data_IF_388856554557
#
_entry.id   IF_388856554557
#
_cell.length_a   1.000
_cell.length_b   1.000
_cell.length_c   1.000
_cell.angle_alpha   90.00
_cell.angle_beta   90.00
_cell.angle_gamma   90.00
#
_symmetry.space_group_name_H-M   'P 1'
#
loop_
_entity.id
_entity.type
_entity.pdbx_description
1 polymer ?
#
# COMPACT_ATOMS: atom_id res chain seq x y z
N UNK A 1 -39.14 19.31 52.87
CA UNK A 1 -38.79 19.11 53.92
C UNK A 1 -37.28 18.79 54.01
N UNK A 2 -36.60 19.84 54.57
CA UNK A 2 -35.23 19.61 55.25
C UNK A 2 -33.82 18.98 54.65
N UNK A 3 -33.18 20.03 53.91
CA UNK A 3 -32.22 21.01 54.41
C UNK A 3 -31.20 19.95 55.13
N UNK A 4 -29.74 20.69 54.81
CA UNK A 4 -28.67 21.15 55.33
C UNK A 4 -27.70 19.87 55.41
N UNK A 5 -26.39 19.88 55.42
CA UNK A 5 -25.02 20.88 55.76
C UNK A 5 -24.08 20.79 54.60
N UNK A 6 -23.33 21.19 54.29
CA UNK A 6 -22.18 22.18 54.28
C UNK A 6 -21.15 21.92 56.10
N UNK A 7 -19.96 21.90 55.54
CA UNK A 7 -18.65 22.11 56.31
C UNK A 7 -17.39 21.37 55.72
N UNK A 8 -16.51 22.05 55.22
CA UNK A 8 -16.25 23.42 55.85
C UNK A 8 -14.32 23.13 56.00
N UNK A 9 -13.56 23.32 55.02
CA UNK A 9 -12.08 24.11 55.62
C UNK A 9 -10.64 23.03 55.91
N UNK A 10 -9.60 23.48 55.65
CA UNK A 10 -8.56 23.98 56.18
C UNK A 10 -7.55 23.90 55.25
N UNK A 11 -6.86 24.51 54.79
CA UNK A 11 -5.98 25.30 54.14
C UNK A 11 -4.31 25.59 54.98
N UNK A 12 -3.63 24.98 54.47
CA UNK A 12 -2.03 24.99 55.03
C UNK A 12 -1.23 25.29 54.12
N UNK A 13 -0.70 26.73 54.28
CA UNK A 13 0.16 27.27 53.47
C UNK A 13 1.80 26.88 54.13
N UNK A 14 2.81 26.41 53.74
CA UNK A 14 4.15 26.30 54.28
C UNK A 14 4.88 27.42 53.24
N UNK A 15 5.29 28.51 53.13
CA UNK A 15 6.35 29.35 52.64
C UNK A 15 7.42 28.84 53.13
N UNK A 16 8.86 28.30 52.32
CA UNK A 16 9.82 28.52 52.87
C UNK A 16 10.73 29.06 52.23
N UNK A 17 11.41 30.07 52.42
CA UNK A 17 12.69 30.95 51.80
C UNK A 17 13.99 30.39 51.48
N UNK A 18 14.53 31.07 50.32
CA UNK A 18 15.83 31.47 49.74
C UNK A 18 16.75 30.95 50.68
N UNK A 19 17.62 30.46 49.41
CA UNK A 19 19.00 31.24 49.13
C UNK A 19 20.06 30.59 47.97
N UNK A 20 19.72 31.32 46.87
CA UNK A 20 20.89 31.85 46.49
C UNK A 20 22.29 31.09 46.19
N UNK A 21 22.51 30.81 44.72
CA UNK A 21 23.49 30.90 44.22
C UNK A 21 23.86 30.93 42.58
N UNK A 22 24.52 31.95 41.72
CA UNK A 22 24.35 31.86 40.68
C UNK A 22 25.93 31.40 40.12
N UNK A 23 25.65 30.94 39.17
CA UNK A 23 26.64 30.10 38.58
C UNK A 23 26.74 30.47 37.03
N UNK A 24 27.11 31.39 36.21
CA UNK A 24 26.92 31.45 34.66
C UNK A 24 27.83 30.61 34.21
N UNK A 25 26.83 30.01 33.46
CA UNK A 25 27.60 28.68 31.88
C UNK A 25 26.97 29.27 30.74
N UNK A 26 27.71 29.89 30.38
CA UNK A 26 27.53 30.32 28.53
C UNK A 26 27.07 28.82 28.08
N UNK A 27 26.49 28.59 27.30
CA UNK A 27 26.24 27.58 26.45
C UNK A 27 25.66 27.65 25.01
N UNK A 28 26.68 27.09 24.44
CA UNK A 28 26.92 27.64 22.96
C UNK A 28 25.83 26.71 22.29
N UNK A 29 25.07 28.08 21.66
CA UNK A 29 24.14 26.88 20.73
C UNK A 29 24.06 25.90 19.54
N UNK A 30 23.64 24.85 19.41
CA UNK A 30 24.01 23.71 19.05
C UNK A 30 22.94 23.57 18.25
N UNK A 31 22.86 24.37 16.46
CA UNK A 31 22.26 23.84 15.45
C UNK A 31 21.90 22.64 15.09
N UNK A 32 21.53 21.56 15.82
CA UNK A 32 21.45 20.31 15.64
C UNK A 32 20.81 19.72 14.29
N UNK A 33 21.16 20.08 13.21
CA UNK A 33 20.31 19.64 11.62
C UNK A 33 20.30 18.16 11.78
N UNK A 34 19.16 17.75 11.97
CA UNK A 34 18.68 16.34 11.96
C UNK A 34 18.44 15.81 10.54
N UNK A 35 19.56 16.45 9.70
CA UNK A 35 19.48 15.89 8.52
C UNK A 35 20.32 14.00 8.44
N UNK A 36 19.71 13.48 8.96
CA UNK A 36 19.59 11.77 8.90
C UNK A 36 19.54 11.53 7.29
N UNK A 37 20.24 11.15 6.86
CA UNK A 37 20.69 10.78 5.42
C UNK A 37 20.99 9.61 5.67
N UNK A 38 19.79 8.86 4.95
CA UNK A 38 19.40 7.13 5.08
C UNK A 38 20.96 6.73 4.64
N UNK A 39 21.69 5.95 6.05
CA UNK A 39 23.12 5.62 5.37
C UNK A 39 22.79 4.51 4.16
N UNK A 40 23.94 4.75 3.10
CA UNK A 40 23.87 3.63 2.13
C UNK A 40 23.81 2.45 2.24
N UNK A 41 23.01 1.60 2.02
CA UNK A 41 22.74 0.25 1.97
C UNK A 41 24.65 -0.30 1.29
N UNK A 42 25.15 -0.94 2.17
CA UNK A 42 26.74 -1.62 2.51
C UNK A 42 27.13 -2.65 1.23
N UNK A 43 27.51 -2.39 0.05
CA UNK A 43 27.63 -3.66 -1.01
C UNK A 43 28.28 -4.93 -0.03
N UNK A 44 27.16 -6.01 0.16
CA UNK A 44 26.85 -6.85 1.00
C UNK A 44 25.54 -7.23 1.76
N UNK A 45 24.75 -6.28 1.50
CA UNK A 45 23.34 -6.29 2.78
C UNK A 45 22.61 -7.62 2.30
N UNK A 46 21.89 -8.47 2.87
CA UNK A 46 20.58 -9.07 2.50
C UNK A 46 19.83 -8.36 1.92
N UNK A 47 19.69 -8.89 0.15
CA UNK A 47 18.49 -9.10 -0.61
C UNK A 47 17.24 -9.05 0.01
N UNK A 48 16.25 -7.75 0.34
CA UNK A 48 15.09 -8.01 0.39
C UNK A 48 14.23 -8.33 -0.56
N UNK A 49 13.56 -9.74 0.20
CA UNK A 49 12.44 -10.50 -0.99
C UNK A 49 11.00 -9.70 0.07
N UNK A 50 10.37 -9.16 -1.45
CA UNK A 50 8.91 -9.07 -1.13
C UNK A 50 8.03 -10.60 -1.55
N UNK A 51 6.71 -10.29 -1.20
CA UNK A 51 6.10 -11.44 -1.49
C UNK A 51 4.84 -10.30 -1.49
N UNK A 52 4.31 -10.49 -2.80
CA UNK A 52 2.61 -9.48 -3.21
C UNK A 52 1.66 -11.56 -3.11
N UNK A 53 0.93 -10.53 -1.97
CA UNK A 53 -1.01 -11.47 -2.15
C UNK A 53 -1.88 -10.84 -2.23
N UNK A 54 -2.66 -11.32 -3.40
CA UNK A 54 -3.85 -10.71 -4.07
C UNK A 54 -4.34 -11.45 -5.01
N UNK A 55 -5.38 -10.15 -6.01
CA UNK A 55 -6.21 -11.29 -6.78
C UNK A 55 -5.39 -10.90 -8.51
N UNK A 56 -6.63 -10.82 -9.10
CA UNK A 56 -5.58 -10.43 -10.59
C UNK A 56 -5.59 -9.39 -10.68
N UNK A 57 -5.87 -8.43 -9.86
CA UNK A 57 -5.41 -6.86 -10.20
C UNK A 57 -4.00 -6.79 -9.72
N UNK A 58 -3.36 -7.34 -8.70
CA UNK A 58 -1.76 -8.20 -8.49
C UNK A 58 -1.19 -9.01 -9.52
N UNK A 59 -1.81 -9.74 -9.67
CA UNK A 59 -1.36 -11.28 -10.46
C UNK A 59 -0.13 -10.89 -11.66
N UNK A 60 0.40 -11.32 -12.14
CA UNK A 60 1.53 -11.06 -13.36
C UNK A 60 0.68 -11.52 -14.48
N UNK A 61 -0.48 -11.63 -14.68
CA UNK A 61 -1.24 -11.79 -15.88
C UNK A 61 -1.87 -10.42 -16.41
N UNK A 62 -2.61 -9.82 -15.06
CA UNK A 62 -3.75 -8.28 -15.36
C UNK A 62 -3.37 -7.69 -14.67
N UNK A 63 -2.40 -7.46 -13.50
CA UNK A 63 -2.43 -6.71 -12.63
C UNK A 63 -0.83 -5.99 -12.80
N UNK A 64 -0.78 -5.34 -11.33
CA UNK A 64 0.45 -3.74 -10.96
C UNK A 64 1.44 -4.95 -10.90
N UNK A 65 1.86 -5.73 -10.51
CA UNK A 65 3.11 -6.98 -9.89
C UNK A 65 4.33 -6.98 -10.87
N UNK A 66 3.78 -7.34 -12.28
CA UNK A 66 5.01 -7.13 -13.66
C UNK A 66 5.54 -5.65 -13.46
N UNK A 67 4.93 -4.69 -13.14
CA UNK A 67 5.02 -3.87 -13.40
C UNK A 67 6.08 -3.19 -11.65
N UNK A 68 5.76 -3.54 -10.85
CA UNK A 68 6.47 -3.65 -9.89
C UNK A 68 7.66 -4.41 -9.95
N UNK A 69 7.32 -5.57 -10.15
CA UNK A 69 9.40 -6.52 -10.19
C UNK A 69 9.74 -5.57 -10.84
N UNK A 70 9.63 -4.44 -12.17
CA UNK A 70 10.43 -3.65 -12.90
C UNK A 70 10.95 -2.52 -12.17
N UNK A 71 10.25 -2.24 -11.55
CA UNK A 71 11.19 -1.26 -10.71
C UNK A 71 12.11 -1.38 -9.25
N UNK A 72 12.61 -3.03 -9.15
CA UNK A 72 13.27 -3.88 -8.45
C UNK A 72 14.33 -3.46 -8.44
N UNK A 73 15.72 -3.15 -8.03
CA UNK A 73 17.30 -2.78 -8.50
C UNK A 73 17.41 -4.91 -7.64
N UNK A 74 18.75 -5.04 -7.85
CA UNK A 74 19.97 -5.84 -7.20
C UNK A 74 19.54 -5.54 -5.53
N UNK A 75 19.19 -4.96 -5.15
CA UNK A 75 19.05 -5.28 -3.49
C UNK A 75 17.76 -5.92 -3.24
N UNK A 76 16.78 -6.17 -4.21
CA UNK A 76 15.56 -6.19 -3.77
C UNK A 76 15.26 -7.89 -4.55
N UNK A 77 14.25 -8.97 -4.51
CA UNK A 77 13.60 -9.52 -5.18
C UNK A 77 12.10 -9.81 -4.79
N UNK A 78 11.21 -10.36 -5.86
CA UNK A 78 9.50 -10.49 -5.61
C UNK A 78 9.62 -11.35 -5.99
N UNK A 79 8.38 -12.07 -5.18
CA UNK A 79 7.95 -13.59 -5.76
C UNK A 79 6.49 -12.53 -5.94
N UNK A 80 5.15 -13.34 -6.50
CA UNK A 80 4.00 -13.20 -6.80
C UNK A 80 3.03 -13.97 -6.32
N UNK A 81 2.59 -13.98 -5.56
CA UNK A 81 1.62 -15.10 -5.44
C UNK A 81 0.08 -14.80 -5.50
N UNK A 82 -0.26 -13.76 -6.29
CA UNK A 82 -1.51 -13.08 -6.55
C UNK A 82 -2.36 -14.44 -7.64
N UNK A 83 -3.47 -14.29 -7.65
CA UNK A 83 -3.63 -15.21 -8.88
C UNK A 83 -5.54 -14.39 -8.69
N UNK A 84 -5.76 -14.35 -10.12
CA UNK A 84 -7.22 -14.51 -10.52
C UNK A 84 -8.50 -14.40 -10.11
N UNK A 85 -9.51 -14.16 -9.84
CA UNK A 85 -10.71 -14.31 -9.58
C UNK A 85 -11.00 -14.58 -8.06
N UNK A 86 -9.60 -14.59 -6.65
CA UNK A 86 -9.36 -14.65 -5.36
C UNK A 86 -9.82 -13.86 -4.47
N UNK A 87 -10.68 -13.73 -4.08
CA UNK A 87 -10.99 -12.84 -2.64
C UNK A 87 -10.00 -12.88 -1.63
N UNK A 88 -10.03 -11.62 -0.34
CA UNK A 88 -9.37 -12.20 0.96
C UNK A 88 -10.20 -13.36 1.49
N UNK A 89 -10.88 -14.43 1.78
CA UNK A 89 -11.46 -15.48 1.80
C UNK A 89 -11.12 -16.34 1.22
N UNK A 90 -11.39 -16.45 0.05
CA UNK A 90 -10.98 -18.04 -1.01
C UNK A 90 -9.65 -18.12 -1.36
N UNK A 91 -8.79 -17.10 -1.10
CA UNK A 91 -7.25 -17.25 -0.96
C UNK A 91 -7.10 -17.80 0.34
N UNK A 92 -7.87 -17.45 1.62
CA UNK A 92 -6.65 -18.51 2.33
C UNK A 92 -7.63 -20.01 2.32
N UNK A 93 -9.18 -20.04 2.62
CA UNK A 93 -9.67 -21.32 2.24
C UNK A 93 -9.08 -22.02 1.05
N UNK A 94 -8.39 -21.52 -0.04
CA UNK A 94 -7.59 -22.45 -0.84
C UNK A 94 -5.98 -22.88 -0.48
N UNK A 95 -5.75 -22.75 0.82
CA UNK A 95 -4.62 -22.81 1.22
C UNK A 95 -2.92 -21.81 0.98
N UNK A 96 -3.60 -20.92 -0.05
CA UNK A 96 -2.70 -20.23 -0.95
C UNK A 96 -1.74 -18.87 0.55
N UNK A 97 -2.89 -18.57 1.37
CA UNK A 97 -1.87 -17.37 2.19
C UNK A 97 -0.80 -18.76 3.29
N UNK A 98 -1.38 -19.91 3.55
CA UNK A 98 0.15 -20.61 3.94
C UNK A 98 1.33 -20.99 2.90
N UNK A 99 0.88 -21.14 1.52
CA UNK A 99 1.91 -21.52 0.56
C UNK A 99 2.87 -20.32 0.42
N UNK A 100 1.90 -19.08 0.78
CA UNK A 100 2.84 -17.50 0.11
C UNK A 100 3.54 -17.31 1.69
N UNK A 101 3.09 -17.43 2.69
CA UNK A 101 3.83 -17.43 4.13
C UNK A 101 5.29 -18.40 4.20
N UNK A 102 4.93 -19.43 3.63
CA UNK A 102 6.13 -20.40 3.69
C UNK A 102 7.64 -20.21 2.43
N UNK A 103 6.91 -19.00 1.57
CA UNK A 103 8.43 -18.30 0.68
C UNK A 103 9.18 -17.58 1.64
N UNK A 104 8.86 -17.39 3.33
CA UNK A 104 9.52 -16.58 4.36
C UNK A 104 10.29 -15.54 3.67
N UNK A 105 9.30 -14.10 3.16
CA UNK A 105 9.42 -12.94 2.38
C UNK A 105 10.14 -12.23 3.85
N UNK A 106 10.58 -11.19 3.47
CA UNK A 106 10.82 -10.03 4.86
C UNK A 106 9.84 -8.94 5.09
N UNK A 107 9.18 -9.05 3.51
CA UNK A 107 7.86 -7.68 3.26
C UNK A 107 6.55 -9.00 2.28
N UNK A 108 5.76 -8.20 3.15
CA UNK A 108 4.39 -8.96 1.90
C UNK A 108 3.55 -8.04 1.90
N UNK A 109 3.39 -7.25 0.73
CA UNK A 109 1.89 -6.60 0.38
C UNK A 109 0.88 -7.15 0.00
N UNK A 110 -0.03 -6.77 0.35
CA UNK A 110 -1.57 -7.44 0.66
C UNK A 110 -2.17 -6.79 0.68
N UNK A 111 -3.06 -6.70 -1.10
CA UNK A 111 -4.12 -6.26 -1.73
C UNK A 111 -5.42 -6.98 -2.04
N UNK A 112 -6.53 -7.44 -1.38
CA UNK A 112 -7.70 -7.88 -2.17
C UNK A 112 -9.25 -7.01 -1.75
N UNK A 113 -10.02 -7.30 -2.67
CA UNK A 113 -11.59 -6.54 -2.41
C UNK A 113 -12.03 -6.82 -3.71
N UNK A 114 -11.55 -7.14 -4.97
CA UNK A 114 -12.43 -7.20 -6.36
C UNK A 114 -13.25 -7.89 -6.26
N UNK A 115 -12.86 -9.08 -5.63
CA UNK A 115 -14.10 -10.90 -5.42
C UNK A 115 -14.28 -10.64 -4.29
N UNK A 116 -14.04 -9.43 -3.44
CA UNK A 116 -14.78 -9.81 -2.12
C UNK A 116 -16.31 -9.14 -2.18
N UNK A 117 -16.69 -8.37 -3.14
CA UNK A 117 -17.86 -7.51 -3.13
C UNK A 117 -18.95 -8.65 -3.66
N UNK A 118 -20.18 -8.17 -3.08
CA UNK A 118 -21.24 -8.42 -2.95
C UNK A 118 -21.63 -8.94 -4.64
N UNK A 119 -22.41 -10.29 -4.26
CA UNK A 119 -22.30 -11.22 -6.11
C UNK A 119 -21.16 -11.54 -6.81
N UNK A 120 -20.20 -12.53 -5.72
CA UNK A 120 -19.40 -13.13 -6.21
C UNK A 120 -19.18 -14.26 -5.99
N UNK A 121 -20.45 -14.42 -5.53
CA UNK A 121 -20.17 -16.21 -4.36
C UNK A 121 -20.15 -16.51 -3.48
N UNK A 122 -20.64 -17.22 -2.73
CA UNK A 122 -20.87 -16.92 -1.08
C UNK A 122 -18.75 -17.88 -1.30
N UNK A 123 -17.95 -18.13 -1.60
CA UNK A 123 -17.13 -18.68 -1.48
C UNK A 123 -16.29 -17.76 -1.56
N UNK A 124 -16.54 -16.53 -2.48
CA UNK A 124 -15.74 -15.09 -2.14
C UNK A 124 -16.12 -13.64 -1.43
N UNK A 125 -17.41 -13.67 -1.47
CA UNK A 125 -17.96 -12.48 -0.96
C UNK A 125 -18.02 -12.38 0.36
N UNK A 126 -17.53 -11.31 0.88
CA UNK A 126 -17.15 -10.60 2.24
C UNK A 126 -18.07 -9.52 2.46
N UNK A 127 -18.29 -9.04 3.87
CA UNK A 127 -18.89 -7.65 4.21
C UNK A 127 -17.56 -6.98 4.64
N UNK A 128 -17.42 -6.06 4.11
CA UNK A 128 -16.21 -5.06 4.28
C UNK A 128 -15.57 -4.49 5.97
N UNK A 129 -17.07 -4.60 6.67
CA UNK A 129 -17.26 -3.86 7.66
C UNK A 129 -16.82 -5.41 9.19
N UNK A 130 -17.01 -6.44 8.40
CA UNK A 130 -17.02 -7.32 9.29
C UNK A 130 -16.05 -8.56 8.76
N UNK A 131 -16.41 -10.02 7.85
CA UNK A 131 -15.84 -10.97 7.93
C UNK A 131 -14.33 -10.23 6.56
N UNK A 132 -14.56 -9.48 5.92
CA UNK A 132 -12.99 -8.80 5.21
C UNK A 132 -12.18 -8.25 6.17
N UNK A 133 -12.30 -7.69 7.09
CA UNK A 133 -11.77 -6.88 7.91
C UNK A 133 -11.04 -8.39 8.76
N UNK A 134 -12.06 -9.49 9.17
CA UNK A 134 -11.09 -10.80 9.93
C UNK A 134 -10.33 -11.33 9.28
N UNK A 135 -10.78 -11.42 7.88
CA UNK A 135 -9.61 -12.71 6.75
C UNK A 135 -8.24 -11.39 6.80
N UNK A 136 -8.47 -9.77 6.32
CA UNK A 136 -7.79 -9.30 6.35
C UNK A 136 -6.44 -9.14 7.78
N UNK A 137 -6.98 -9.36 8.97
CA UNK A 137 -6.24 -9.40 10.35
C UNK A 137 -5.59 -10.50 10.04
N UNK A 138 -6.24 -11.93 9.50
CA UNK A 138 -5.16 -12.78 9.63
C UNK A 138 -4.32 -13.13 8.72
N UNK A 139 -4.14 -11.77 7.18
CA UNK A 139 -2.98 -12.31 6.56
C UNK A 139 -1.98 -11.22 7.17
N UNK A 140 -2.03 -9.79 7.83
CA UNK A 140 -1.20 -9.48 9.05
C UNK A 140 -0.41 -10.17 9.91
N UNK A 141 -1.51 -11.27 10.66
CA UNK A 141 -1.36 -11.91 11.97
C UNK A 141 0.02 -13.06 11.65
N UNK A 142 -0.64 -13.97 10.34
CA UNK A 142 0.42 -14.72 9.56
C UNK A 142 1.93 -13.87 9.37
N UNK A 143 1.47 -12.96 8.70
CA UNK A 143 2.86 -12.43 8.32
C UNK A 143 3.67 -11.93 9.49
N UNK A 144 3.31 -11.46 9.80
CA UNK A 144 4.22 -11.16 11.85
C UNK A 144 4.57 -12.27 11.97
N UNK A 145 3.81 -13.44 12.54
CA UNK A 145 4.10 -14.95 12.92
C UNK A 145 5.15 -15.29 13.01
N UNK A 146 5.68 -15.15 11.20
CA UNK A 146 7.31 -15.13 10.84
C UNK A 146 8.01 -14.15 10.63
N UNK A 147 7.81 -13.48 11.53
CA UNK A 147 8.52 -12.23 11.65
C UNK A 147 8.91 -11.30 10.42
N UNK A 148 8.25 -11.47 9.56
CA UNK A 148 7.56 -10.64 8.31
C UNK A 148 6.99 -9.30 8.78
N UNK A 149 7.12 -8.10 7.81
CA UNK A 149 6.71 -7.31 7.89
C UNK A 149 5.35 -6.76 6.97
N UNK A 150 4.07 -6.90 7.39
CA UNK A 150 2.72 -6.59 6.66
C UNK A 150 3.10 -5.49 6.03
N UNK A 151 2.38 -4.98 4.54
CA UNK A 151 2.24 -3.70 3.92
C UNK A 151 0.66 -3.89 3.37
N UNK A 152 -0.03 -3.25 3.88
CA UNK A 152 -1.84 -3.36 3.42
C UNK A 152 -1.37 -2.19 2.15
N UNK A 153 -2.28 -3.21 0.89
CA UNK A 153 -2.80 -2.19 -0.53
C UNK A 153 -4.03 -2.19 -0.58
N UNK A 154 -4.50 -0.67 -0.52
CA UNK A 154 -5.98 -0.51 -0.65
C UNK A 154 -6.04 -1.09 -2.19
N UNK A 155 -7.56 -1.57 -2.42
CA UNK A 155 -7.63 -2.15 -4.57
C UNK A 155 -7.48 -0.80 -4.86
N UNK A 156 -6.70 -1.13 -6.17
CA UNK A 156 -6.81 -0.03 -7.22
C UNK A 156 -7.95 0.14 -7.56
N UNK A 157 -8.82 1.49 -8.02
CA UNK A 157 -9.83 1.86 -8.42
C UNK A 157 -10.24 1.29 -9.94
N UNK A 158 -11.61 0.44 -9.74
CA UNK A 158 -12.44 0.19 -10.91
C UNK A 158 -12.69 1.20 -11.76
N UNK A 159 -12.46 1.56 -12.77
CA UNK A 159 -12.34 2.41 -13.77
C UNK A 159 -13.73 2.57 -14.84
N UNK A 160 -14.78 2.87 -13.63
CA UNK A 160 -16.27 2.59 -13.93
C UNK A 160 -16.69 4.61 -13.98
N UNK A 161 -16.56 5.01 -14.65
CA UNK A 161 -17.02 6.47 -14.93
C UNK A 161 -18.21 7.01 -14.15
N UNK A 162 -18.76 7.61 -13.77
CA UNK A 162 -20.13 8.01 -12.90
C UNK A 162 -20.97 8.35 -14.62
N UNK A 163 -22.59 8.40 -14.19
CA UNK A 163 -23.15 8.67 -15.46
C UNK A 163 -23.53 10.19 -15.53
N UNK A 164 -23.29 10.71 -14.25
CA UNK A 164 -24.01 12.15 -14.07
C UNK A 164 -22.63 12.96 -14.15
N UNK A 165 -21.29 12.64 -13.75
CA UNK A 165 -20.10 12.99 -14.40
C UNK A 165 -19.02 12.40 -14.81
N UNK A 166 -19.01 12.77 -15.89
CA UNK A 166 -17.75 11.51 -16.73
C UNK A 166 -16.63 12.17 -16.52
N UNK A 167 -15.94 12.83 -15.63
CA UNK A 167 -14.87 12.91 -14.88
C UNK A 167 -14.71 12.62 -13.74
N UNK A 168 -15.28 11.93 -13.09
CA UNK A 168 -15.43 11.41 -12.18
C UNK A 168 -15.43 10.03 -11.84
N UNK A 169 -14.93 9.02 -11.52
CA UNK A 169 -15.20 7.45 -11.08
C UNK A 169 -16.30 7.24 -9.34
N UNK A 170 -16.77 6.70 -10.21
CA UNK A 170 -17.77 5.73 -9.52
C UNK A 170 -17.22 4.03 -9.12
N UNK A 171 -16.96 4.13 -8.06
CA UNK A 171 -16.43 2.73 -7.46
C UNK A 171 -17.17 1.77 -6.50
N UNK A 172 -17.34 0.90 -6.79
CA UNK A 172 -17.99 0.03 -5.60
C UNK A 172 -16.67 -0.41 -4.88
N UNK A 173 -15.61 -0.14 -5.07
CA UNK A 173 -14.68 -0.64 -4.13
C UNK A 173 -14.77 0.22 -2.43
N UNK A 174 -15.18 1.30 -2.90
CA UNK A 174 -15.13 2.44 -1.89
C UNK A 174 -14.85 1.33 -0.36
N UNK A 175 -16.16 1.06 -0.18
CA UNK A 175 -15.96 0.30 1.61
C UNK A 175 -14.95 -0.64 1.98
N UNK A 176 -14.91 -1.44 0.84
CA UNK A 176 -13.51 -2.50 0.73
C UNK A 176 -11.93 -1.23 1.14
N UNK A 177 -12.15 -0.08 0.25
CA UNK A 177 -10.62 0.89 0.90
C UNK A 177 -10.73 1.41 2.05
N UNK A 178 -11.86 1.85 2.35
CA UNK A 178 -12.32 2.30 3.82
C UNK A 178 -11.95 1.28 4.88
N UNK A 179 -12.30 0.02 5.07
CA UNK A 179 -11.87 -0.88 5.93
C UNK A 179 -10.55 -1.33 5.79
N UNK A 180 -9.91 -1.64 4.63
CA UNK A 180 -8.19 -1.28 5.04
C UNK A 180 -7.32 -0.47 5.30
N UNK A 181 -8.19 0.89 5.27
CA UNK A 181 -7.09 2.64 5.97
C UNK A 181 -7.67 2.17 7.62
N UNK A 182 -9.10 1.97 7.83
CA UNK A 182 -9.37 1.66 9.02
C UNK A 182 -8.32 0.38 9.93
N UNK A 183 -7.82 -0.54 9.45
CA UNK A 183 -7.59 -1.69 9.88
C UNK A 183 -5.93 -1.51 9.56
N UNK A 184 -5.43 -0.73 8.67
CA UNK A 184 -4.03 -0.43 9.04
C UNK A 184 -3.89 0.74 10.27
N UNK A 185 -4.58 1.39 10.41
CA UNK A 185 -4.45 2.45 11.66
C UNK A 185 -4.37 1.46 13.18
N UNK A 186 -5.79 0.73 12.97
CA UNK A 186 -5.91 0.12 14.12
C UNK A 186 -5.00 -0.97 14.36
N UNK A 187 -4.60 -1.79 13.75
CA UNK A 187 -3.00 -2.74 13.70
C UNK A 187 -1.46 -2.05 13.49
N UNK A 188 -1.73 -0.84 13.56
CA UNK A 188 -0.38 0.08 13.13
C UNK A 188 0.34 -0.97 12.01
N UNK A 189 0.01 -0.93 11.25
CA UNK A 189 0.61 -1.77 9.43
C UNK A 189 0.29 -0.51 8.69
N UNK A 190 2.20 -0.37 7.92
CA UNK A 190 2.11 0.25 6.78
C UNK A 190 1.07 0.53 5.60
N UNK A 191 0.55 1.57 5.08
CA UNK A 191 -0.46 1.32 4.07
C UNK A 191 0.00 2.43 3.19
N UNK A 192 0.01 1.75 1.29
CA UNK A 192 -0.40 2.21 0.58
C UNK A 192 -1.50 2.21 0.14
N UNK A 193 -2.13 3.74 -0.45
CA UNK A 193 -3.00 3.77 -0.62
C UNK A 193 -3.55 3.74 -2.02
N UNK A 194 -3.25 2.99 -2.24
CA UNK A 194 -3.39 2.84 -4.16
C UNK A 194 -5.41 3.23 -4.58
N UNK A 195 -5.85 3.01 -3.93
CA UNK A 195 -7.36 3.56 -4.19
C UNK A 195 -7.81 5.23 -4.31
N UNK A 196 -6.81 5.63 -3.82
CA UNK A 196 -7.11 7.30 -3.98
C UNK A 196 -5.76 7.65 -5.06
N UNK A 197 -4.41 7.20 -4.67
CA UNK A 197 -3.80 7.60 -5.78
C UNK A 197 -3.89 6.79 -7.53
N UNK A 198 -5.01 6.04 -7.83
CA UNK A 198 -5.07 5.57 -8.77
C UNK A 198 -6.31 5.77 -9.22
N UNK A 199 -7.33 6.34 -8.54
CA UNK A 199 -8.53 7.11 -8.70
C UNK A 199 -8.01 8.76 -8.80
N UNK A 200 -7.61 9.19 -8.43
CA UNK A 200 -6.57 10.48 -8.96
C UNK A 200 -6.61 10.43 -10.02
N UNK A 201 -5.38 9.51 -10.39
CA UNK A 201 -5.07 9.64 -11.83
C UNK A 201 -5.50 9.32 -12.76
N UNK A 202 -6.49 8.23 -12.60
CA UNK A 202 -7.51 8.28 -13.34
C UNK A 202 -8.18 9.52 -14.01
N UNK A 203 -8.74 9.78 -13.01
CA UNK A 203 -9.59 11.36 -12.89
C UNK A 203 -8.82 12.34 -13.76
N UNK A 204 -7.66 12.62 -13.70
CA UNK A 204 -6.68 13.68 -13.96
C UNK A 204 -6.49 13.53 -15.11
N UNK A 205 -6.43 12.58 -15.99
CA UNK A 205 -6.09 11.83 -17.30
C UNK A 205 -7.39 11.66 -18.26
N UNK A 206 -8.36 12.14 -17.73
CA UNK A 206 -9.95 11.30 -18.16
C UNK A 206 -10.04 10.40 -18.98
N UNK A 207 -11.02 9.90 -19.38
CA UNK A 207 -11.38 8.77 -19.50
C UNK A 207 -10.58 7.80 -20.84
N UNK A 208 -10.27 8.28 -21.45
CA UNK A 208 -9.71 8.28 -22.98
C UNK A 208 -8.28 7.81 -22.66
N UNK A 209 -7.59 8.94 -21.54
CA UNK A 209 -6.47 8.21 -21.71
C UNK A 209 -6.25 7.47 -20.40
N UNK A 210 -6.57 7.03 -19.49
CA UNK A 210 -7.17 5.99 -18.26
C UNK A 210 -7.47 4.46 -19.40
N UNK A 211 -8.07 4.58 -20.28
CA UNK A 211 -8.38 3.66 -21.24
C UNK A 211 -6.79 2.92 -22.00
N UNK A 212 -5.76 3.54 -21.74
CA UNK A 212 -5.07 2.92 -22.11
C UNK A 212 -3.95 2.55 -21.90
N UNK A 213 -4.36 2.15 -20.26
CA UNK A 213 -4.52 1.19 -19.37
C UNK A 213 -4.46 -0.21 -19.45
N UNK A 214 -6.16 -0.60 -20.07
CA UNK A 214 -6.84 -1.30 -20.05
C UNK A 214 -6.40 -2.02 -21.17
N UNK A 215 -6.80 -3.48 -21.08
CA UNK A 215 -7.12 -4.43 -22.02
C UNK A 215 -8.42 -4.39 -22.85
N UNK A 216 -8.14 -4.74 -23.75
CA UNK A 216 -9.33 -4.69 -25.16
C UNK A 216 -9.98 -6.30 -24.80
N UNK A 217 -11.26 -6.57 -24.54
CA UNK A 217 -12.46 -7.57 -24.60
C UNK A 217 -12.54 -7.89 -25.97
N UNK A 218 -12.87 -9.69 -25.98
CA UNK A 218 -13.22 -10.14 -27.67
C UNK A 218 -14.42 -9.33 -28.13
N UNK A 219 -15.11 -8.20 -27.01
CA UNK A 219 -15.68 -7.89 -27.67
C UNK A 219 -15.89 -6.20 -27.84
N UNK A 220 -14.44 -5.77 -28.41
CA UNK A 220 -13.59 -4.75 -28.37
C UNK A 220 -13.95 -3.60 -27.56
N UNK A 221 -14.44 -4.19 -25.80
CA UNK A 221 -14.73 -3.14 -25.21
C UNK A 221 -13.70 -3.33 -24.07
N UNK A 222 -13.35 -1.89 -23.56
CA UNK A 222 -11.71 -1.79 -22.64
C UNK A 222 -12.51 -2.44 -21.37
N UNK A 223 -11.44 -3.32 -20.75
CA UNK A 223 -11.68 -3.47 -19.43
C UNK A 223 -11.53 -2.63 -17.94
N UNK A 224 -12.55 -2.40 -17.43
CA UNK A 224 -12.48 -1.21 -16.57
C UNK A 224 -11.52 -1.39 -15.43
N UNK A 225 -11.30 -3.04 -15.24
CA UNK A 225 -10.66 -3.57 -13.75
C UNK A 225 -8.94 -3.93 -14.04
N UNK A 226 -8.99 -4.76 -15.16
CA UNK A 226 -7.81 -5.30 -14.99
C UNK A 226 -6.78 -4.32 -16.18
N UNK A 227 -5.41 -4.65 -16.03
CA UNK A 227 -4.33 -3.91 -16.33
C UNK A 227 -3.88 -4.40 -17.78
N UNK A 228 -3.25 -3.79 -18.84
CA UNK A 228 -2.48 -4.13 -19.89
C UNK A 228 -0.87 -3.85 -19.28
N UNK A 229 0.40 -3.87 -20.05
CA UNK A 229 1.53 -3.82 -19.73
C UNK A 229 1.86 -2.28 -19.55
N UNK A 230 1.34 -1.63 -20.17
CA UNK A 230 1.15 0.19 -19.74
C UNK A 230 1.02 0.12 -18.41
N UNK A 231 -0.44 -0.27 -18.23
CA UNK A 231 -1.31 -0.17 -17.18
C UNK A 231 -0.47 -0.34 -15.73
N UNK A 232 0.22 -1.24 -16.28
CA UNK A 232 0.93 -2.33 -15.17
C UNK A 232 2.07 -1.31 -14.57
N UNK A 233 3.10 -1.06 -15.05
CA UNK A 233 3.69 -0.42 -14.82
C UNK A 233 3.43 0.77 -14.25
N UNK A 234 2.10 2.11 -14.60
CA UNK A 234 1.97 2.99 -14.15
C UNK A 234 1.65 2.88 -13.16
N UNK A 235 0.53 1.70 -12.56
CA UNK A 235 -0.40 1.65 -11.35
C UNK A 235 0.82 0.87 -10.18
N UNK A 236 1.79 -0.18 -11.12
CA UNK A 236 3.32 -0.05 -10.32
C UNK A 236 4.12 1.38 -9.37
N UNK A 237 4.19 1.91 -10.63
CA UNK A 237 4.59 3.52 -9.59
C UNK A 237 3.93 3.95 -8.72
N UNK A 238 2.80 4.37 -8.90
CA UNK A 238 1.55 4.27 -7.24
C UNK A 238 2.26 3.76 -6.36
N UNK A 239 2.11 2.30 -6.45
CA UNK A 239 2.17 1.42 -5.61
C UNK A 239 4.46 1.58 -4.95
N UNK A 240 5.07 1.70 -5.85
CA UNK A 240 6.39 2.77 -5.48
C UNK A 240 6.65 3.52 -4.55
N UNK A 241 6.00 4.77 -5.45
CA UNK A 241 5.57 6.14 -4.28
C UNK A 241 5.03 6.39 -2.98
N UNK A 242 3.92 5.42 -3.17
CA UNK A 242 3.40 5.27 -1.79
C UNK A 242 4.16 4.09 -0.41
N UNK A 243 4.78 3.58 -1.26
CA UNK A 243 5.93 2.53 -0.40
C UNK A 243 6.22 3.17 -0.14
N UNK A 244 7.72 3.89 -0.79
CA UNK A 244 8.63 4.88 -0.23
C UNK A 244 8.47 5.74 1.17
N UNK A 245 7.17 6.14 0.72
CA UNK A 245 6.88 7.11 1.79
C UNK A 245 6.08 6.88 2.98
N UNK A 246 5.94 5.11 2.67
CA UNK A 246 5.26 4.61 4.55
C UNK A 246 5.76 3.94 4.80
N UNK A 247 7.17 3.54 3.95
CA UNK A 247 8.28 2.48 4.65
C UNK A 247 10.02 2.91 3.70
N UNK A 248 10.27 4.68 4.18
CA UNK A 248 11.33 5.02 3.72
C UNK A 248 12.74 4.08 3.50
N UNK A 249 12.79 3.21 4.85
CA UNK A 249 14.09 2.20 4.58
C UNK A 249 14.30 0.99 3.12
N UNK A 250 12.68 1.15 2.60
CA UNK A 250 13.02 0.29 1.48
C UNK A 250 13.40 0.96 0.05
N UNK A 251 13.42 2.28 0.05
CA UNK A 251 13.67 3.00 -0.85
C UNK A 251 15.46 2.93 -1.57
N UNK A 252 15.79 2.40 -1.21
CA UNK A 252 17.02 1.27 -1.83
C UNK A 252 17.28 0.14 -2.87
N UNK A 253 15.82 -0.23 -2.57
CA UNK A 253 15.01 -1.93 -3.35
C UNK A 253 14.90 -1.17 -4.75
N UNK A 254 14.69 0.13 -5.27
CA UNK A 254 14.13 0.78 -6.38
C UNK A 254 14.49 1.35 -7.36
N UNK A 255 14.71 1.00 -8.54
CA UNK A 255 15.20 2.16 -9.83
C UNK A 255 13.94 3.32 -9.32
N UNK A 256 14.75 4.38 -9.91
CA UNK A 256 13.55 5.53 -10.52
C UNK A 256 12.96 5.68 -11.37
N UNK A 257 13.48 4.47 -12.44
CA UNK A 257 12.79 4.30 -13.27
C UNK A 257 12.61 2.50 -13.66
N UNK A 258 11.09 2.41 -14.44
CA UNK A 258 11.38 0.89 -14.31
C UNK A 258 12.24 0.51 -15.48
N UNK A 259 13.09 -0.83 -15.12
CA UNK A 259 13.72 -1.57 -16.29
C UNK A 259 13.06 -2.00 -17.96
N UNK A 260 13.46 -1.95 -18.44
CA UNK A 260 13.06 -2.22 -19.89
C UNK A 260 12.55 -3.48 -19.53
N UNK A 261 10.97 -3.96 -20.43
CA UNK A 261 10.80 -5.08 -20.86
C UNK A 261 12.07 -5.85 -21.85
N UNK A 262 11.80 -7.23 -21.19
CA UNK A 262 13.14 -8.52 -21.78
C UNK A 262 12.67 -8.62 -23.43
N UNK A 263 11.38 -8.54 -23.37
CA UNK A 263 10.73 -8.46 -24.78
C UNK A 263 10.35 -6.94 -25.76
N UNK A 264 11.05 -6.00 -25.41
CA UNK A 264 10.72 -4.98 -26.27
C UNK A 264 11.82 -4.67 -27.01
N UNK A 265 12.06 -4.90 -28.18
CA UNK A 265 13.33 -4.42 -29.23
C UNK A 265 13.60 -3.33 -29.03
N UNK A 266 15.33 -3.94 -29.21
CA UNK A 266 15.72 -2.60 -28.52
C UNK A 266 15.39 -1.05 -29.65
N UNK A 267 15.23 0.19 -29.48
CA UNK A 267 15.06 1.18 -30.15
C UNK A 267 16.19 1.22 -30.92
N UNK A 268 16.09 0.99 -32.23
CA UNK A 268 17.42 0.99 -33.40
C UNK A 268 17.79 2.74 -33.08
N UNK A 269 18.75 3.07 -32.46
CA UNK A 269 19.50 4.45 -32.67
C UNK A 269 19.20 4.83 -34.32
N UNK A 270 18.45 5.74 -34.76
CA UNK A 270 18.48 6.24 -35.99
C UNK A 270 19.74 7.06 -35.86
N UNK A 271 21.06 6.36 -36.65
CA UNK A 271 22.03 6.81 -37.13
C UNK A 271 22.10 8.15 -37.78
N UNK A 272 22.93 9.10 -37.15
CA UNK A 272 22.81 10.49 -37.99
C UNK A 272 22.84 10.09 -39.68
N UNK A 273 21.73 11.28 -40.14
CA UNK A 273 21.73 11.27 -41.90
C UNK A 273 22.71 12.00 -42.14
N UNK A 274 23.27 11.08 -43.07
CA UNK A 274 24.73 11.64 -43.87
C UNK A 274 24.32 12.25 -45.09
#
# INVERSE_FOLDING_TARGET
MNSKKITGLVLTVCILTLTGFAATKACAAGTTDSNAAAAPVSPGGKMVKFVLMGDSTVSDRQGWGPGFKRFLNDNASCVNTAIGGRSSKSFISEGRLKKAIALKGDYYLIQFGHNDEPNKGEERSTDPNTTYREFMTKYIDETRAIGAKPILVTSMVRRQWDKSDPNKINSTLTPYAEAVRALAKEKNVPLVDLYTSSKKLCEQLGKEKCYEFSPIKDNNQFDNTHLNAKGSVMFARLVVEELVKVAPELKPCFRSEPAADANTPAKVSAGPAQ
#
